data_IF_766779588883
#
_entry.id   IF_766779588883
#
_cell.length_a   1.000
_cell.length_b   1.000
_cell.length_c   1.000
_cell.angle_alpha   90.00
_cell.angle_beta   90.00
_cell.angle_gamma   90.00
#
_symmetry.space_group_name_H-M   'P 1'
#
loop_
_entity.id
_entity.type
_entity.pdbx_description
1 polymer ?
#
# COMPACT_ATOMS: atom_id res chain seq x y z
N UNK A 1 -2.86 15.08 24.93
CA UNK A 1 -2.66 13.59 25.40
C UNK A 1 -3.84 12.13 25.57
N UNK A 2 -5.14 12.85 25.78
CA UNK A 2 -5.89 11.43 25.12
C UNK A 2 -5.98 11.06 23.75
N UNK A 3 -5.14 11.59 23.27
CA UNK A 3 -5.01 10.98 21.68
C UNK A 3 -4.24 9.76 21.40
N UNK A 4 -2.73 9.91 22.59
CA UNK A 4 -1.45 9.63 22.47
C UNK A 4 -1.91 7.99 22.90
N UNK A 5 -2.37 8.26 24.12
CA UNK A 5 -3.22 6.90 25.11
C UNK A 5 -3.89 6.26 23.98
N UNK A 6 -5.07 7.18 23.16
CA UNK A 6 -5.67 5.96 22.58
C UNK A 6 -4.73 5.30 21.04
N UNK A 7 -4.34 5.59 21.12
CA UNK A 7 -2.87 4.97 19.53
C UNK A 7 -1.72 4.33 20.70
N UNK A 8 -1.57 4.31 21.85
CA UNK A 8 -0.68 3.15 22.93
C UNK A 8 -1.40 2.26 23.00
N UNK A 9 -2.98 2.47 23.58
CA UNK A 9 -3.74 1.42 23.15
C UNK A 9 -3.83 0.45 22.08
N UNK A 10 -4.15 0.95 21.01
CA UNK A 10 -4.26 0.47 19.79
C UNK A 10 -2.87 -0.47 19.04
N UNK A 11 -1.89 0.20 19.80
CA UNK A 11 -0.70 -0.55 19.69
C UNK A 11 -0.19 -1.43 20.05
N UNK A 12 -1.26 -1.56 21.84
CA UNK A 12 -1.22 -3.26 22.65
C UNK A 12 -2.22 -4.05 21.78
N UNK A 13 -3.51 -3.39 21.42
CA UNK A 13 -4.24 -4.63 20.61
C UNK A 13 -3.98 -4.92 19.47
N UNK A 14 -2.63 -4.36 18.58
CA UNK A 14 -2.19 -5.43 17.12
C UNK A 14 -1.58 -6.61 17.87
N UNK A 15 -0.57 -5.59 18.81
CA UNK A 15 0.93 -6.63 19.90
C UNK A 15 -0.23 -7.94 20.22
N UNK A 16 -1.53 -7.58 20.68
CA UNK A 16 -2.09 -8.89 21.21
C UNK A 16 -2.18 -10.00 20.19
N UNK A 17 -2.92 -9.05 19.01
CA UNK A 17 -3.60 -9.85 17.90
C UNK A 17 -2.00 -10.74 17.58
N UNK A 18 -0.87 -10.30 17.27
CA UNK A 18 0.04 -11.23 16.92
C UNK A 18 0.44 -12.24 17.35
N UNK A 19 0.73 -12.24 18.88
CA UNK A 19 0.71 -12.95 19.94
C UNK A 19 -0.24 -14.27 19.99
N UNK A 20 -1.17 -14.06 19.10
CA UNK A 20 -1.75 -15.18 18.71
C UNK A 20 -1.37 -16.08 17.89
N UNK A 21 -0.72 -15.99 17.30
CA UNK A 21 0.50 -16.61 16.32
C UNK A 21 0.89 -18.21 16.40
N UNK A 22 0.25 -18.68 15.68
CA UNK A 22 0.35 -20.38 15.01
C UNK A 22 1.02 -20.68 14.48
N UNK A 23 2.57 -21.21 14.04
CA UNK A 23 2.89 -22.06 12.91
C UNK A 23 2.02 -23.10 12.30
N UNK A 24 2.49 -23.28 11.39
CA UNK A 24 1.75 -24.56 10.29
C UNK A 24 2.43 -24.36 8.87
N UNK A 25 2.53 -26.09 8.68
CA UNK A 25 3.54 -25.89 7.33
C UNK A 25 2.40 -25.80 6.18
N UNK A 26 2.58 -25.09 5.67
CA UNK A 26 1.82 -24.49 4.56
C UNK A 26 2.21 -25.79 2.85
N UNK A 27 1.86 -26.67 2.67
CA UNK A 27 2.44 -27.48 1.47
C UNK A 27 2.40 -27.00 0.02
N UNK A 28 1.84 -25.68 0.01
CA UNK A 28 1.59 -25.18 -1.29
C UNK A 28 2.96 -24.22 -1.24
N UNK A 29 3.29 -23.30 -0.15
CA UNK A 29 4.53 -22.58 -0.27
C UNK A 29 5.56 -23.20 -0.23
N UNK A 30 5.48 -24.84 0.56
CA UNK A 30 6.94 -25.86 0.86
C UNK A 30 7.68 -25.17 2.12
N UNK A 31 6.86 -24.68 2.90
CA UNK A 31 7.51 -23.49 4.04
C UNK A 31 6.72 -23.34 5.31
N UNK A 32 7.06 -23.05 6.57
CA UNK A 32 6.32 -22.54 7.43
C UNK A 32 5.62 -21.68 7.51
N UNK A 33 4.47 -21.47 7.73
CA UNK A 33 3.23 -20.00 7.65
C UNK A 33 3.06 -19.62 8.93
N UNK A 34 2.32 -18.44 9.07
CA UNK A 34 1.72 -18.76 10.69
C UNK A 34 0.44 -18.27 10.55
N UNK A 35 -0.52 -18.81 11.23
CA UNK A 35 -1.84 -18.35 11.50
C UNK A 35 -2.32 -17.42 12.64
N UNK A 36 -3.54 -16.77 12.80
CA UNK A 36 -3.48 -16.15 13.74
C UNK A 36 -5.29 -15.94 14.18
N UNK A 37 -5.50 -15.66 15.55
CA UNK A 37 -6.62 -15.78 16.12
C UNK A 37 -7.27 -13.79 16.05
N UNK A 38 -7.07 -13.37 15.83
CA UNK A 38 -7.29 -11.56 15.89
C UNK A 38 -8.51 -11.13 16.00
N UNK A 39 -8.43 -10.20 17.10
CA UNK A 39 -9.49 -9.59 17.76
C UNK A 39 -9.86 -8.20 17.10
N UNK A 40 -9.07 -7.46 16.87
CA UNK A 40 -8.90 -5.83 16.74
C UNK A 40 -8.72 -5.62 15.92
N UNK A 41 -7.37 -6.53 14.85
CA UNK A 41 -6.88 -6.07 13.14
C UNK A 41 -6.58 -7.46 12.27
N UNK A 42 -6.79 -6.98 11.27
CA UNK A 42 -6.73 -7.79 10.51
C UNK A 42 -5.09 -8.76 10.24
N UNK A 43 -4.83 -9.00 10.79
CA UNK A 43 -3.20 -9.58 11.06
C UNK A 43 -2.14 -9.78 10.02
N UNK A 44 -3.01 -10.55 9.10
CA UNK A 44 -2.79 -11.84 7.95
C UNK A 44 -2.73 -10.35 6.76
N UNK A 45 -3.49 -9.08 6.49
CA UNK A 45 -3.66 -8.70 5.79
C UNK A 45 -2.07 -7.36 6.46
N UNK A 46 -2.35 -6.97 7.22
CA UNK A 46 -1.03 -6.04 7.97
C UNK A 46 0.31 -6.68 7.45
N UNK A 47 0.25 -8.22 7.86
CA UNK A 47 1.65 -8.97 7.75
C UNK A 47 2.69 -8.44 6.07
N UNK A 48 1.59 -8.95 5.45
CA UNK A 48 1.42 -8.72 4.02
C UNK A 48 2.31 -7.07 3.52
N UNK A 49 1.04 -6.47 3.70
CA UNK A 49 0.95 -4.86 3.17
C UNK A 49 2.24 -3.98 3.97
N UNK A 50 2.08 -4.31 4.98
CA UNK A 50 3.72 -4.06 5.61
C UNK A 50 4.95 -4.52 5.52
N UNK A 51 5.25 -5.89 5.19
CA UNK A 51 6.13 -6.85 5.27
C UNK A 51 6.87 -6.78 6.81
N UNK A 52 6.07 -6.84 7.49
CA UNK A 52 6.71 -6.99 8.62
C UNK A 52 6.90 -8.75 9.44
N UNK A 53 8.65 -8.87 9.78
CA UNK A 53 8.47 -9.81 10.28
C UNK A 53 7.93 -10.14 11.58
N UNK A 54 6.95 -11.14 11.19
CA UNK A 54 6.20 -11.70 12.00
C UNK A 54 6.91 -12.52 13.39
N UNK A 55 8.45 -13.03 12.97
CA UNK A 55 8.84 -13.82 14.21
C UNK A 55 9.50 -13.11 14.96
N UNK A 56 9.99 -11.74 14.65
CA UNK A 56 10.61 -11.14 15.31
C UNK A 56 9.53 -9.81 16.18
N UNK A 57 8.34 -9.83 15.99
CA UNK A 57 7.61 -8.61 15.90
C UNK A 57 7.12 -8.15 17.39
N UNK A 58 7.45 -7.10 17.53
CA UNK A 58 7.45 -6.31 19.37
C UNK A 58 6.55 -5.33 19.46
N UNK A 59 6.24 -4.80 20.71
CA UNK A 59 5.43 -3.74 21.17
C UNK A 59 5.64 -2.58 20.27
N UNK A 60 7.21 -2.42 20.14
CA UNK A 60 7.41 -0.69 19.41
C UNK A 60 7.26 -1.31 17.84
N UNK A 61 6.79 -2.55 17.39
CA UNK A 61 7.06 -2.57 15.74
C UNK A 61 5.27 -2.51 15.73
N UNK A 62 5.07 -2.89 16.66
CA UNK A 62 3.31 -2.54 16.82
C UNK A 62 3.03 -1.11 16.76
N UNK A 63 3.69 -0.12 17.76
CA UNK A 63 3.26 1.01 17.44
C UNK A 63 4.31 1.86 16.44
N UNK A 64 5.17 1.28 15.63
CA UNK A 64 5.26 1.73 14.20
C UNK A 64 3.97 1.86 13.50
N UNK A 65 3.67 0.40 13.48
CA UNK A 65 2.64 0.37 12.47
C UNK A 65 1.59 0.69 12.50
N UNK A 66 0.68 0.99 13.52
CA UNK A 66 0.10 2.22 14.33
C UNK A 66 0.44 3.49 13.97
N UNK A 67 1.48 4.03 14.24
CA UNK A 67 1.72 5.44 13.51
C UNK A 67 1.81 5.14 11.94
N UNK A 68 1.96 4.45 10.88
CA UNK A 68 1.56 4.36 9.32
C UNK A 68 0.20 4.07 9.00
N UNK A 69 -0.29 3.53 10.33
CA UNK A 69 -2.05 3.60 9.72
C UNK A 69 -2.62 4.93 9.97
N UNK A 70 -2.05 6.20 10.86
CA UNK A 70 -2.94 7.68 11.51
C UNK A 70 -2.14 7.85 10.82
N UNK A 71 -1.17 8.07 10.15
CA UNK A 71 -0.38 9.37 8.55
C UNK A 71 0.67 9.52 8.90
N UNK A 72 1.53 8.71 9.89
CA UNK A 72 2.54 9.10 10.54
C UNK A 72 4.13 8.01 10.35
N UNK A 73 5.27 8.29 9.40
CA UNK A 73 6.19 7.77 9.36
C UNK A 73 6.38 6.71 10.30
N UNK A 74 6.81 7.42 11.54
CA UNK A 74 7.20 6.55 12.38
C UNK A 74 6.50 7.29 14.18
N UNK A 75 6.34 6.32 15.23
CA UNK A 75 5.74 6.38 16.30
C UNK A 75 6.55 7.62 17.36
N UNK A 76 8.03 7.89 17.11
CA UNK A 76 8.54 9.22 17.62
C UNK A 76 8.34 10.37 16.71
N UNK A 77 7.24 10.68 15.85
CA UNK A 77 7.16 12.05 15.03
C UNK A 77 5.87 12.62 15.46
N UNK A 78 4.81 11.00 15.58
CA UNK A 78 3.48 11.53 16.53
C UNK A 78 3.84 11.59 18.00
N UNK A 79 4.88 11.36 18.66
CA UNK A 79 5.14 11.72 19.66
C UNK A 79 4.95 13.48 19.90
N UNK A 80 5.80 13.85 19.03
CA UNK A 80 5.88 15.15 18.90
C UNK A 80 5.33 16.31 18.29
N UNK A 81 4.27 15.12 17.60
CA UNK A 81 2.70 16.05 16.55
C UNK A 81 1.90 16.79 17.42
N UNK A 82 1.80 18.13 16.60
CA UNK A 82 0.64 19.01 17.29
C UNK A 82 -0.73 18.79 18.16
N UNK A 83 -1.41 19.15 18.50
CA UNK A 83 -2.83 18.61 19.10
C UNK A 83 -3.54 18.32 17.72
N UNK A 84 -3.62 19.43 16.92
CA UNK A 84 -4.20 19.26 15.47
C UNK A 84 -4.04 18.08 14.74
N UNK A 85 -2.53 17.85 14.56
CA UNK A 85 -2.66 16.50 13.56
C UNK A 85 -2.67 15.23 14.25
N UNK A 86 -2.56 15.29 15.76
CA UNK A 86 -2.71 14.45 16.53
C UNK A 86 -4.14 13.87 16.74
N UNK A 87 -5.38 14.92 16.27
CA UNK A 87 -6.78 14.88 16.28
C UNK A 87 -7.05 14.01 14.56
N UNK A 88 -6.62 14.93 13.55
CA UNK A 88 -6.46 14.47 12.44
C UNK A 88 -6.04 12.97 12.27
N UNK A 89 -5.22 12.34 12.54
CA UNK A 89 -4.30 11.00 12.89
C UNK A 89 -5.48 10.22 13.20
N UNK A 90 -6.11 10.43 14.30
CA UNK A 90 -7.41 9.77 14.84
C UNK A 90 -8.18 9.70 14.45
N UNK A 91 -8.90 10.56 13.19
CA UNK A 91 -9.64 10.71 12.04
C UNK A 91 -9.38 9.89 11.38
N UNK A 92 -8.44 10.14 10.67
CA UNK A 92 -8.48 9.13 9.59
C UNK A 92 -8.03 7.51 10.00
N UNK A 93 -7.67 7.20 11.56
CA UNK A 93 -7.74 5.74 11.98
C UNK A 93 -9.14 5.40 12.06
N UNK A 94 -10.08 6.82 12.20
CA UNK A 94 -11.50 5.82 12.58
C UNK A 94 -11.76 5.88 11.57
N UNK A 95 -11.66 6.20 10.37
CA UNK A 95 -12.51 6.74 8.78
C UNK A 95 -11.90 5.72 7.91
N UNK A 96 -10.52 4.73 8.29
CA UNK A 96 -10.27 4.49 7.45
C UNK A 96 -10.86 3.32 5.65
N UNK A 97 -12.66 3.08 6.31
CA UNK A 97 -13.30 2.48 5.51
C UNK A 97 -13.89 3.75 4.82
N UNK A 98 -13.50 4.92 4.73
CA UNK A 98 -14.06 5.98 4.18
C UNK A 98 -12.58 6.67 2.79
N UNK A 99 -11.56 6.43 3.54
CA UNK A 99 -10.29 7.13 3.27
C UNK A 99 -9.26 6.81 3.65
N UNK A 100 -8.31 6.03 2.72
CA UNK A 100 -6.94 5.71 3.09
C UNK A 100 -6.29 6.65 3.00
N UNK A 101 -5.15 6.25 4.37
CA UNK A 101 -3.49 7.55 3.95
C UNK A 101 -3.36 8.48 3.01
N UNK A 102 -3.48 7.06 1.94
CA UNK A 102 -2.62 7.68 0.20
C UNK A 102 -3.15 8.09 -0.29
N UNK A 103 -4.85 8.04 -0.13
CA UNK A 103 -5.71 8.86 -1.41
C UNK A 103 -6.02 10.26 -0.27
N UNK A 104 -5.62 10.27 0.97
CA UNK A 104 -5.75 12.09 1.92
C UNK A 104 -4.78 12.33 1.24
N UNK A 105 -3.55 11.62 1.52
CA UNK A 105 -2.09 12.41 0.86
C UNK A 105 -2.24 12.98 -0.99
N UNK A 106 -2.93 12.22 -1.42
CA UNK A 106 -3.37 12.36 -2.58
C UNK A 106 -4.16 13.79 -3.04
N UNK A 107 -5.19 13.81 -2.26
CA UNK A 107 -6.40 14.75 -2.06
C UNK A 107 -5.81 16.11 -1.35
N UNK A 108 -4.69 15.99 -0.03
CA UNK A 108 -4.19 16.96 -0.42
C UNK A 108 -3.49 17.72 -0.76
N UNK A 109 -2.59 16.64 -1.74
CA UNK A 109 -1.90 17.20 -3.03
C UNK A 109 -2.20 18.39 -3.84
N UNK A 110 -3.13 17.28 -4.32
CA UNK A 110 -3.97 18.38 -5.34
C UNK A 110 -4.69 19.60 -4.89
N UNK A 111 -5.35 19.66 -3.62
CA UNK A 111 -6.06 21.13 -3.23
C UNK A 111 -4.17 22.01 -3.34
N UNK A 112 -3.44 21.76 -2.27
CA UNK A 112 -2.69 22.43 -2.26
C UNK A 112 -1.67 22.98 -3.46
N UNK A 113 -2.09 21.81 -4.38
CA UNK A 113 -1.01 22.98 -5.84
C UNK A 113 -2.36 23.37 -6.28
N UNK A 114 -3.97 22.93 -6.59
CA UNK A 114 -4.87 24.03 -7.34
C UNK A 114 -4.57 25.36 -6.73
N UNK A 115 -4.63 25.52 -5.18
CA UNK A 115 -4.70 26.48 -4.56
C UNK A 115 -3.48 27.22 -4.35
N UNK A 116 -2.19 26.49 -4.34
CA UNK A 116 -0.93 27.63 -4.41
C UNK A 116 -0.55 27.93 -3.01
N UNK A 117 -0.75 26.93 -1.52
CA UNK A 117 -1.07 26.79 -0.69
C UNK A 117 -0.40 26.19 0.19
N UNK A 118 0.03 26.20 1.34
CA UNK A 118 0.83 24.98 2.20
C UNK A 118 -0.53 25.03 3.20
N UNK A 119 -1.00 24.09 3.39
CA UNK A 119 -1.94 23.93 4.65
C UNK A 119 -1.49 23.47 5.86
N UNK A 120 -1.77 23.98 6.73
CA UNK A 120 -1.38 23.68 8.37
C UNK A 120 -1.61 22.21 8.75
N UNK A 121 -1.37 22.45 10.33
CA UNK A 121 -2.59 21.15 10.68
C UNK A 121 -3.22 21.56 11.22
N UNK A 122 -4.31 22.40 11.25
CA UNK A 122 -5.56 23.04 11.85
C UNK A 122 -6.14 23.11 10.26
N UNK A 123 -5.55 23.59 9.26
CA UNK A 123 -6.29 23.38 8.04
C UNK A 123 -6.38 22.05 7.32
N UNK A 124 -5.87 21.31 7.45
CA UNK A 124 -6.03 20.12 7.22
C UNK A 124 -7.23 19.00 8.31
N UNK A 125 -7.12 19.59 9.16
CA UNK A 125 -8.21 18.72 10.35
C UNK A 125 -9.35 19.63 9.94
N UNK A 126 -9.83 20.52 9.99
CA UNK A 126 -10.76 21.52 8.89
C UNK A 126 -11.42 20.46 8.19
N UNK A 127 -10.24 20.58 7.18
CA UNK A 127 -10.83 19.98 5.62
C UNK A 127 -11.35 18.40 5.62
N UNK A 128 -10.46 17.74 6.75
CA UNK A 128 -10.84 16.35 6.96
C UNK A 128 -12.36 16.11 7.52
N UNK A 129 -12.28 17.41 8.32
CA UNK A 129 -14.14 17.13 9.15
C UNK A 129 -15.38 17.36 8.14
N UNK A 130 -14.90 18.49 7.68
CA UNK A 130 -16.25 19.14 5.98
C UNK A 130 -16.20 17.85 5.29
N UNK A 131 -15.01 17.34 5.10
CA UNK A 131 -15.21 16.52 3.35
C UNK A 131 -15.83 15.14 3.78
N UNK A 132 -15.07 14.81 5.05
CA UNK A 132 -14.73 12.91 5.10
C UNK A 132 -15.24 13.00 6.55
N UNK A 133 -15.63 13.33 7.42
CA UNK A 133 -15.85 12.98 8.80
C UNK A 133 -16.90 12.97 8.91
N UNK A 134 -17.79 14.27 8.35
CA UNK A 134 -19.48 14.61 8.54
C UNK A 134 -20.25 14.03 7.57
N UNK A 135 -19.26 13.82 6.59
CA UNK A 135 -19.90 13.50 5.20
C UNK A 135 -19.76 11.83 5.17
N UNK A 136 -21.26 11.01 4.70
CA UNK A 136 -21.25 9.81 4.44
C UNK A 136 -21.26 9.28 2.75
N UNK A 137 -21.29 7.91 2.38
CA UNK A 137 -20.83 8.19 1.22
C UNK A 137 -19.86 7.76 0.36
N UNK A 138 -18.47 8.30 1.34
CA UNK A 138 -17.14 7.93 0.73
C UNK A 138 -16.97 6.47 1.03
N UNK A 139 -16.16 6.21 0.13
CA UNK A 139 -15.56 4.79 -0.03
C UNK A 139 -14.34 5.08 -0.37
N UNK A 140 -13.27 4.19 0.24
CA UNK A 140 -11.94 3.91 -0.58
C UNK A 140 -11.73 2.35 -1.05
N UNK A 141 -10.86 2.04 -1.89
CA UNK A 141 -10.35 0.98 -2.86
C UNK A 141 -9.02 0.37 -1.57
N UNK A 142 -9.02 1.51 -0.32
CA UNK A 142 -7.62 0.97 0.40
C UNK A 142 -8.43 0.07 1.47
N UNK A 143 -7.15 -0.73 1.87
CA UNK A 143 -7.57 -1.58 2.77
C UNK A 143 -8.37 -0.96 4.56
N UNK A 144 -9.51 -1.69 5.30
CA UNK A 144 -9.72 -1.06 6.61
C UNK A 144 -8.92 -2.27 7.44
N UNK A 145 -7.85 -2.36 8.14
CA UNK A 145 -7.35 -3.39 8.77
C UNK A 145 -7.83 -3.23 10.31
N UNK A 146 -9.45 -2.75 10.38
CA UNK A 146 -9.82 -3.14 11.66
C UNK A 146 -11.18 -3.87 11.92
N UNK A 147 -10.86 -5.02 12.76
CA UNK A 147 -11.79 -5.83 12.62
C UNK A 147 -13.15 -5.32 13.45
N UNK A 148 -14.16 -4.80 13.13
CA UNK A 148 -15.24 -4.26 13.98
C UNK A 148 -16.32 -4.98 14.72
N UNK A 149 -16.46 -4.65 16.04
CA UNK A 149 -16.72 -5.52 16.94
C UNK A 149 -18.14 -5.55 16.64
N UNK A 150 -18.94 -6.33 16.37
CA UNK A 150 -19.97 -7.12 15.39
C UNK A 150 -19.97 -8.13 14.50
N UNK A 151 -20.05 -9.16 14.01
CA UNK A 151 -20.84 -9.96 14.86
C UNK A 151 -19.92 -11.36 14.71
N UNK A 152 -19.84 -11.93 16.08
CA UNK A 152 -19.63 -13.80 15.66
C UNK A 152 -20.37 -14.21 14.80
N UNK A 153 -19.97 -15.37 14.11
CA UNK A 153 -20.60 -16.47 13.15
C UNK A 153 -21.41 -16.11 12.38
N UNK A 154 -21.02 -16.00 11.40
CA UNK A 154 -21.49 -17.05 10.25
C UNK A 154 -21.00 -17.85 9.81
N UNK A 155 -21.14 -19.02 10.15
CA UNK A 155 -20.64 -20.41 9.66
C UNK A 155 -19.78 -19.80 8.22
N UNK A 156 -18.94 -20.03 7.65
CA UNK A 156 -18.86 -20.40 6.20
C UNK A 156 -17.59 -20.73 6.27
N UNK A 157 -17.26 -22.37 6.26
CA UNK A 157 -16.37 -22.77 5.15
C UNK A 157 -16.64 -22.14 3.56
N UNK A 158 -15.94 -20.98 3.70
CA UNK A 158 -15.76 -20.46 2.33
C UNK A 158 -14.40 -21.24 1.81
N UNK A 159 -14.85 -22.64 1.76
CA UNK A 159 -15.10 -23.05 -0.05
C UNK A 159 -14.74 -21.21 -0.63
N UNK A 160 -13.46 -21.08 -1.15
CA UNK A 160 -13.87 -19.94 -1.75
C UNK A 160 -14.66 -20.82 -2.89
N UNK A 161 -16.13 -20.07 -3.07
CA UNK A 161 -16.97 -19.62 -4.28
C UNK A 161 -16.17 -18.74 -4.95
N UNK A 162 -15.95 -18.76 -6.52
CA UNK A 162 -15.20 -17.64 -7.05
C UNK A 162 -16.51 -16.63 -6.97
N UNK A 163 -16.11 -15.65 -6.56
CA UNK A 163 -16.71 -14.59 -6.97
C UNK A 163 -16.47 -13.98 -8.62
N UNK A 164 -18.06 -14.31 -9.34
CA UNK A 164 -18.10 -13.92 -10.01
C UNK A 164 -17.58 -12.37 -10.69
N UNK A 165 -16.32 -12.70 -10.79
CA UNK A 165 -15.56 -11.37 -11.98
C UNK A 165 -16.31 -11.20 -13.25
N UNK A 166 -16.93 -10.13 -13.14
CA UNK A 166 -17.69 -9.34 -14.21
C UNK A 166 -16.35 -8.84 -15.44
N UNK A 167 -16.50 -10.08 -16.18
CA UNK A 167 -15.28 -10.35 -17.47
C UNK A 167 -13.76 -10.54 -17.19
N UNK A 168 -13.84 -11.83 -17.13
CA UNK A 168 -12.34 -12.71 -17.26
C UNK A 168 -11.90 -12.41 -18.63
N UNK A 169 -10.88 -11.30 -18.44
CA UNK A 169 -9.89 -10.84 -19.76
C UNK A 169 -8.96 -11.61 -19.20
N UNK A 170 -8.00 -12.62 -19.66
CA UNK A 170 -6.66 -13.46 -19.18
C UNK A 170 -5.98 -13.43 -20.07
N UNK A 171 -4.56 -13.21 -19.90
CA UNK A 171 -4.10 -13.28 -20.73
C UNK A 171 -3.62 -14.98 -20.64
N UNK A 172 -3.55 -15.32 -21.57
CA UNK A 172 -3.13 -16.82 -21.83
C UNK A 172 -2.00 -17.34 -22.77
N UNK A 173 -1.37 -16.22 -23.75
CA UNK A 173 -0.32 -16.63 -24.35
C UNK A 173 1.06 -15.35 -24.33
N UNK A 174 1.63 -15.47 -24.31
CA UNK A 174 3.11 -14.47 -24.51
C UNK A 174 4.06 -14.22 -25.99
N UNK A 175 4.50 -13.94 -26.05
CA UNK A 175 4.33 -12.38 -26.00
C UNK A 175 2.97 -11.75 -26.62
N UNK A 176 2.67 -10.51 -25.94
CA UNK A 176 1.29 -9.83 -25.76
C UNK A 176 0.79 -9.23 -27.20
N UNK A 177 -0.13 -9.18 -27.45
CA UNK A 177 -0.09 -9.04 -28.61
C UNK A 177 -1.54 -8.18 -28.72
N UNK A 178 -1.60 -7.16 -30.07
CA UNK A 178 -3.01 -6.23 -30.31
C UNK A 178 -3.68 -5.50 -29.01
N UNK A 179 -4.48 -5.25 -28.88
CA UNK A 179 -5.02 -4.28 -27.76
C UNK A 179 -4.89 -4.73 -26.53
N UNK A 180 -4.04 -5.46 -26.19
CA UNK A 180 -3.54 -5.86 -24.49
C UNK A 180 -2.32 -5.31 -24.37
N UNK A 181 -1.46 -5.74 -25.55
CA UNK A 181 0.04 -5.34 -25.83
C UNK A 181 0.32 -3.88 -25.83
N UNK A 182 -0.79 -2.97 -26.35
CA UNK A 182 -0.58 -1.22 -26.19
C UNK A 182 -1.40 -0.84 -24.58
N UNK A 183 -2.08 -1.64 -23.89
CA UNK A 183 -2.91 -0.89 -22.72
C UNK A 183 -1.52 -1.51 -21.84
N UNK A 184 -0.85 -2.48 -21.72
CA UNK A 184 0.40 -2.81 -20.80
C UNK A 184 1.41 -1.88 -21.09
N UNK A 185 1.61 -1.30 -22.41
CA UNK A 185 2.73 -0.71 -22.23
C UNK A 185 2.07 0.98 -22.23
N UNK A 186 1.18 1.28 -22.27
CA UNK A 186 0.35 3.01 -21.76
C UNK A 186 0.66 3.28 -20.18
N UNK A 187 0.50 1.64 -19.75
CA UNK A 187 0.24 1.44 -18.26
C UNK A 187 2.14 1.52 -17.66
N UNK A 188 2.95 0.81 -18.28
CA UNK A 188 4.36 0.80 -17.97
C UNK A 188 4.81 2.61 -18.40
N UNK A 189 4.61 2.51 -19.03
CA UNK A 189 5.06 4.36 -19.57
C UNK A 189 4.12 5.33 -18.35
N UNK A 190 2.75 5.45 -17.91
CA UNK A 190 2.01 6.18 -17.15
C UNK A 190 3.13 5.58 -15.92
N UNK A 191 3.38 4.48 -15.55
CA UNK A 191 3.97 4.07 -13.95
C UNK A 191 4.94 4.49 -13.47
N UNK A 192 6.09 4.12 -15.14
CA UNK A 192 7.31 5.00 -14.90
C UNK A 192 7.02 6.40 -14.59
N UNK A 193 6.80 7.06 -14.75
CA UNK A 193 6.81 8.70 -14.97
C UNK A 193 6.13 8.86 -13.14
N UNK A 194 5.41 7.78 -12.99
CA UNK A 194 4.86 8.07 -11.56
C UNK A 194 5.74 7.60 -10.65
N UNK A 195 6.82 6.65 -10.69
CA UNK A 195 7.96 6.30 -9.78
C UNK A 195 9.23 7.39 -10.19
N UNK A 196 9.37 7.50 -11.35
CA UNK A 196 10.39 8.92 -11.70
C UNK A 196 10.54 9.85 -10.66
N UNK A 197 8.90 9.97 -10.49
CA UNK A 197 8.53 11.63 -9.87
C UNK A 197 9.01 11.22 -7.76
N UNK A 198 8.40 9.99 -7.68
CA UNK A 198 8.94 9.25 -6.17
C UNK A 198 10.38 8.80 -6.34
N UNK A 199 10.60 8.40 -6.85
CA UNK A 199 12.53 7.76 -6.72
C UNK A 199 13.14 8.73 -6.87
N UNK A 200 13.78 10.26 -7.66
CA UNK A 200 13.71 11.05 -8.27
C UNK A 200 15.46 10.61 -8.09
N UNK A 201 15.87 10.43 -9.44
CA UNK A 201 17.45 9.89 -9.49
C UNK A 201 18.02 10.94 -9.69
N UNK A 202 19.66 10.90 -9.66
CA UNK A 202 20.37 11.77 -9.72
C UNK A 202 20.70 12.12 -11.24
N UNK A 203 20.35 11.25 -12.29
CA UNK A 203 20.51 11.89 -13.27
C UNK A 203 19.59 11.10 -14.08
N UNK A 204 18.11 11.67 -14.14
CA UNK A 204 16.77 11.33 -14.47
C UNK A 204 16.54 11.15 -15.89
N UNK A 205 17.26 12.39 -17.05
CA UNK A 205 17.60 11.98 -18.37
C UNK A 205 18.36 11.02 -18.60
N UNK A 206 19.38 10.66 -17.85
CA UNK A 206 19.68 8.53 -18.66
C UNK A 206 19.02 7.79 -18.11
N UNK A 207 18.26 7.65 -16.66
CA UNK A 207 17.32 6.76 -16.24
C UNK A 207 16.21 6.49 -18.17
N UNK A 208 15.89 8.01 -17.57
CA UNK A 208 14.70 8.01 -19.02
C UNK A 208 15.33 7.24 -20.49
N UNK A 209 16.48 7.37 -20.71
CA UNK A 209 17.12 6.76 -22.09
C UNK A 209 17.16 5.44 -21.97
N UNK A 210 17.59 5.01 -20.56
CA UNK A 210 17.59 3.65 -20.37
C UNK A 210 16.27 2.70 -20.31
N UNK A 211 15.06 3.22 -19.88
CA UNK A 211 14.15 2.95 -19.97
C UNK A 211 13.16 2.28 -21.01
N UNK A 212 12.51 1.06 -21.57
CA UNK A 212 12.00 0.44 -22.48
C UNK A 212 10.70 -0.20 -21.86
N UNK A 213 9.76 0.23 -22.19
CA UNK A 213 8.43 -0.33 -21.65
C UNK A 213 8.34 -1.76 -22.43
N UNK A 214 8.87 -1.85 -23.45
CA UNK A 214 8.79 -3.61 -24.19
C UNK A 214 9.32 -4.22 -23.44
N UNK A 215 10.83 -3.65 -23.33
CA UNK A 215 11.37 -5.01 -22.98
C UNK A 215 11.11 -4.91 -21.44
N UNK A 216 10.69 -4.01 -20.99
CA UNK A 216 10.23 -4.54 -19.12
C UNK A 216 9.02 -5.30 -19.34
N UNK A 217 7.83 -5.01 -20.19
CA UNK A 217 6.61 -5.62 -19.99
C UNK A 217 7.18 -7.22 -20.01
N UNK A 218 8.03 -7.69 -21.00
CA UNK A 218 8.40 -8.99 -21.31
C UNK A 218 9.55 -9.73 -20.45
N UNK A 219 10.02 -8.75 -19.53
CA UNK A 219 10.65 -9.46 -18.57
C UNK A 219 9.71 -9.82 -17.56
N UNK A 220 8.43 -8.44 -16.96
CA UNK A 220 7.79 -8.89 -15.94
C UNK A 220 6.76 -9.82 -15.99
N UNK A 221 6.15 -10.49 -17.24
CA UNK A 221 5.67 -11.35 -18.02
C UNK A 221 6.71 -12.67 -18.20
N UNK A 222 6.29 -13.16 -17.19
CA UNK A 222 6.97 -14.55 -17.67
C UNK A 222 5.64 -15.95 -18.35
N UNK A 223 6.29 -16.61 -18.99
CA UNK A 223 4.97 -17.68 -19.60
C UNK A 223 4.70 -18.99 -18.58
N UNK A 224 5.86 -19.13 -17.46
CA UNK A 224 5.01 -19.22 -15.91
C UNK A 224 4.00 -19.09 -15.41
N UNK A 225 3.23 -17.89 -15.59
CA UNK A 225 2.49 -17.00 -15.01
C UNK A 225 0.97 -17.33 -15.47
N UNK A 226 1.46 -17.99 -16.91
CA UNK A 226 -0.06 -18.31 -17.51
C UNK A 226 -0.84 -19.80 -17.12
N UNK A 227 -2.09 -19.85 -17.53
CA UNK A 227 -2.93 -18.33 -17.39
C UNK A 227 -2.86 -17.34 -16.28
N UNK A 228 -2.89 -15.93 -16.93
CA UNK A 228 -2.90 -14.82 -15.62
C UNK A 228 -4.33 -14.15 -16.03
N UNK A 229 -4.71 -13.74 -14.49
CA UNK A 229 -5.66 -12.34 -14.68
C UNK A 229 -5.31 -11.11 -15.59
N UNK A 230 -5.96 -10.38 -16.02
CA UNK A 230 -5.37 -9.24 -16.84
C UNK A 230 -5.48 -8.18 -15.90
N UNK A 231 -6.18 -8.00 -14.65
CA UNK A 231 -5.81 -6.74 -14.13
C UNK A 231 -5.02 -7.44 -12.88
N UNK A 232 -4.79 -8.40 -12.36
CA UNK A 232 -3.83 -9.05 -11.64
C UNK A 232 -2.42 -8.69 -12.13
N UNK A 233 -2.39 -8.95 -13.84
CA UNK A 233 -0.98 -9.07 -14.50
C UNK A 233 -0.70 -7.34 -14.69
N UNK A 234 -1.49 -6.41 -14.83
CA UNK A 234 -1.54 -4.63 -15.02
C UNK A 234 -1.28 -4.72 -13.47
N UNK A 235 -1.68 -5.10 -12.32
CA UNK A 235 -1.21 -4.36 -11.25
C UNK A 235 0.29 -4.74 -10.41
N UNK A 236 1.00 -5.98 -11.56
CA UNK A 236 2.34 -6.24 -11.53
C UNK A 236 3.35 -5.31 -11.98
N UNK A 237 2.86 -4.45 -12.99
CA UNK A 237 3.40 -3.99 -13.59
C UNK A 237 3.89 -2.66 -12.53
N UNK A 238 3.21 -1.86 -11.60
CA UNK A 238 3.73 -0.60 -10.71
C UNK A 238 4.16 -1.69 -9.48
N UNK A 239 4.12 -2.48 -9.16
CA UNK A 239 4.39 -3.45 -8.12
C UNK A 239 5.93 -3.51 -8.24
N UNK A 240 6.64 -3.91 -9.65
CA UNK A 240 8.06 -4.23 -9.79
C UNK A 240 8.81 -2.74 -10.28
N UNK A 241 7.73 -1.91 -10.88
CA UNK A 241 8.54 -1.07 -11.26
C UNK A 241 9.27 0.14 -10.46
N UNK A 242 9.38 0.09 -9.33
CA UNK A 242 9.93 1.05 -8.48
C UNK A 242 11.39 0.27 -8.36
N UNK A 243 11.44 -1.26 -8.21
CA UNK A 243 12.71 -1.89 -8.23
C UNK A 243 13.99 -1.52 -9.37
N UNK A 244 12.92 -1.81 -10.58
CA UNK A 244 13.60 -1.75 -11.82
C UNK A 244 14.09 -0.04 -12.07
N UNK A 245 13.43 0.97 -11.81
CA UNK A 245 13.78 2.25 -12.07
C UNK A 245 14.95 2.26 -10.44
N UNK A 246 15.29 1.78 -9.94
CA UNK A 246 16.27 2.00 -8.67
C UNK A 246 16.98 1.16 -9.70
N UNK A 247 16.99 -0.01 -10.24
CA UNK A 247 18.56 -0.31 -10.59
C UNK A 247 19.46 0.39 -11.96
N UNK A 248 18.00 0.92 -12.56
CA UNK A 248 18.26 1.57 -13.92
C UNK A 248 18.98 3.33 -13.60
N UNK A 249 18.47 3.69 -12.08
CA UNK A 249 18.80 4.74 -11.31
C UNK A 249 20.78 4.52 -10.85
N UNK A 250 20.83 3.18 -10.45
CA UNK A 250 22.28 2.87 -10.00
C UNK A 250 23.05 2.90 -11.16
N UNK A 251 22.51 2.16 -12.19
CA UNK A 251 23.30 1.94 -13.51
C UNK A 251 23.85 3.41 -13.94
N UNK A 252 22.76 4.36 -13.86
CA UNK A 252 23.39 5.41 -14.37
C UNK A 252 24.39 6.51 -13.90
N UNK A 253 24.42 6.25 -12.26
CA UNK A 253 25.11 7.01 -11.62
C UNK A 253 26.75 6.10 -11.81
N UNK A 254 26.72 4.55 -11.61
CA UNK A 254 28.35 4.02 -12.54
C UNK A 254 28.64 4.57 -13.60
N UNK A 255 27.95 5.40 -14.38
CA UNK A 255 28.28 5.59 -15.83
C UNK A 255 28.68 6.84 -15.77
N UNK A 256 27.57 7.97 -15.25
CA UNK A 256 27.96 8.96 -14.87
C UNK A 256 29.39 9.36 -14.39
N UNK A 257 29.77 8.32 -13.18
CA UNK A 257 31.18 8.25 -12.23
C UNK A 257 32.38 7.66 -13.39
N UNK A 258 31.82 6.97 -14.57
CA UNK A 258 33.11 6.37 -15.37
C UNK A 258 33.37 7.10 -16.20
N UNK A 259 32.52 7.95 -16.69
CA UNK A 259 32.63 9.29 -18.10
C UNK A 259 33.43 10.76 -17.30
N UNK A 260 33.72 11.06 -15.82
CA UNK A 260 34.44 11.71 -15.30
C UNK A 260 36.06 11.55 -14.57
#
# INVERSE_FOLDING_TARGET
>A
MKTIEYFKLQAKNLYRDFKTQKPYYDPTYGRDLYQYTPKYFDVDALALDFDIDEGNFTLMNAQHCIAKLAGFTKWTDMLKASPSALQLSKLLFENMHKISIIEWDIYLSAEQREKDFLFDDEDKLDIFQIVFADVDGHQTDGYDYRLSKSEKSSDNNQIFKPMKIKNNLQISALPLAGADRIEFLETAEASFERVMQRVEPDHPDLVRNLWNAENYIDEVLQRDMLPIDKDYALSLIDAFLVQHVIQLAVETDQQAESLN
#
